data_IF_636637926623
#
_entry.id   IF_636637926623
#
_cell.length_a   1.000
_cell.length_b   1.000
_cell.length_c   1.000
_cell.angle_alpha   90.00
_cell.angle_beta   90.00
_cell.angle_gamma   90.00
#
_symmetry.space_group_name_H-M   'P 1'
#
loop_
_entity.id
_entity.type
_entity.pdbx_description
1 polymer ?
#
# COMPACT_ATOMS: atom_id res chain seq x y z
N UNK A 1 -20.64 31.90 -9.19
CA UNK A 1 -20.77 30.92 -9.98
C UNK A 1 -20.16 29.97 -9.50
N UNK A 2 -21.71 29.44 -9.06
CA UNK A 2 -21.38 27.64 -8.77
C UNK A 2 -20.79 26.58 -9.47
N UNK A 3 -19.90 26.25 -9.52
CA UNK A 3 -19.63 24.57 -10.08
C UNK A 3 -18.90 23.99 -8.35
N UNK A 4 -20.10 23.15 -8.34
CA UNK A 4 -19.75 21.86 -7.41
C UNK A 4 -19.44 20.80 -8.17
N UNK A 5 -18.19 20.40 -8.08
CA UNK A 5 -17.85 19.55 -8.65
C UNK A 5 -17.60 18.48 -7.73
N UNK A 6 -18.89 17.66 -6.91
CA UNK A 6 -19.10 16.51 -6.70
C UNK A 6 -18.72 15.84 -7.45
N UNK A 7 -18.33 14.43 -7.23
CA UNK A 7 -18.25 13.20 -7.91
C UNK A 7 -16.62 13.28 -9.42
N UNK A 8 -15.75 13.17 -8.56
CA UNK A 8 -14.65 12.01 -8.87
C UNK A 8 -14.27 10.71 -8.21
N UNK A 9 -15.52 9.63 -8.75
CA UNK A 9 -16.17 8.85 -8.02
C UNK A 9 -15.02 7.75 -8.99
N UNK A 10 -13.39 7.28 -8.99
CA UNK A 10 -12.48 6.79 -9.80
C UNK A 10 -11.91 5.88 -9.13
N UNK A 11 -12.36 4.55 -9.03
CA UNK A 11 -11.88 3.44 -9.11
C UNK A 11 -10.71 3.11 -8.06
N UNK A 12 -10.91 3.21 -6.94
CA UNK A 12 -10.20 1.93 -6.22
C UNK A 12 -10.98 0.23 -6.31
N UNK A 13 -9.76 -0.70 -7.62
CA UNK A 13 -9.71 -1.51 -7.30
C UNK A 13 -9.10 -2.79 -8.22
N UNK A 14 -8.23 -2.04 -9.09
CA UNK A 14 -7.93 -2.79 -9.82
C UNK A 14 -6.17 -3.39 -9.55
N UNK A 15 -5.94 -3.77 -8.32
CA UNK A 15 -4.36 -4.09 -7.81
C UNK A 15 -4.17 -5.74 -7.11
N UNK A 16 -5.65 -6.38 -6.98
CA UNK A 16 -5.06 -7.98 -6.40
C UNK A 16 -5.41 -9.05 -7.37
N UNK A 17 -4.81 -8.89 -8.93
CA UNK A 17 -5.53 -9.61 -9.61
C UNK A 17 -4.05 -9.89 -10.99
N UNK A 18 -2.73 -10.82 -9.89
CA UNK A 18 -2.39 -11.66 -10.76
C UNK A 18 -2.07 -12.52 -10.02
N UNK A 19 -2.43 -12.99 -9.09
CA UNK A 19 -2.54 -14.55 -8.28
C UNK A 19 -1.78 -15.58 -9.56
N UNK A 20 -0.72 -16.11 -9.59
CA UNK A 20 -0.65 -17.27 -10.30
C UNK A 20 0.34 -18.17 -9.53
N UNK A 21 0.12 -19.13 -8.48
CA UNK A 21 0.27 -20.27 -7.80
C UNK A 21 0.88 -21.59 -8.84
N UNK A 22 1.83 -21.60 -8.96
CA UNK A 22 2.89 -23.24 -8.85
C UNK A 22 3.63 -23.05 -7.68
N UNK A 23 3.83 -23.47 -7.16
CA UNK A 23 3.31 -25.00 -6.68
C UNK A 23 3.27 -25.34 -4.88
N UNK A 24 2.38 -26.38 -4.52
CA UNK A 24 2.63 -27.25 -3.15
C UNK A 24 1.72 -26.97 -1.95
N UNK A 25 0.69 -27.10 -2.33
CA UNK A 25 -0.33 -27.72 -1.22
C UNK A 25 0.21 -27.29 0.64
N UNK A 26 -0.09 -26.66 1.37
CA UNK A 26 -1.50 -27.11 2.62
C UNK A 26 -1.58 -26.48 3.63
N UNK A 27 -2.82 -26.43 3.85
CA UNK A 27 -3.62 -25.54 5.02
C UNK A 27 -4.42 -24.25 4.79
N UNK A 28 -5.25 -23.76 4.08
CA UNK A 28 -6.75 -23.27 4.80
C UNK A 28 -6.07 -21.77 5.23
N UNK A 29 -6.29 -21.16 4.05
CA UNK A 29 -7.62 -20.18 4.29
C UNK A 29 -7.70 -18.93 3.15
N UNK A 30 -8.34 -19.01 2.35
CA UNK A 30 -8.78 -18.09 1.54
C UNK A 30 -8.57 -16.44 2.16
N UNK A 31 -8.42 -15.73 1.41
CA UNK A 31 -7.90 -14.09 1.94
C UNK A 31 -8.92 -13.45 2.62
N UNK A 32 -8.48 -14.07 3.77
CA UNK A 32 -9.24 -13.16 4.97
C UNK A 32 -9.84 -11.88 4.74
N UNK A 33 -10.44 -10.92 3.85
CA UNK A 33 -10.87 -9.68 4.38
C UNK A 33 -10.83 -9.25 5.75
N UNK A 34 -9.66 -8.60 6.50
CA UNK A 34 -10.20 -8.46 7.77
C UNK A 34 -11.05 -6.53 7.50
N UNK A 35 -11.81 -6.38 7.48
CA UNK A 35 -12.74 -4.87 7.79
C UNK A 35 -12.01 -3.94 8.68
N UNK A 36 -12.18 -4.54 9.77
CA UNK A 36 -11.74 -3.72 10.84
C UNK A 36 -10.28 -3.58 11.36
N UNK A 37 -9.51 -2.31 11.61
CA UNK A 37 -8.64 -2.25 11.56
C UNK A 37 -8.05 -2.83 12.70
N UNK A 38 -8.49 -2.49 13.99
CA UNK A 38 -8.10 -3.14 15.70
C UNK A 38 -7.94 -4.80 15.11
N UNK A 39 -8.93 -5.22 14.90
CA UNK A 39 -9.09 -6.83 14.52
C UNK A 39 -7.71 -7.20 13.63
N UNK A 40 -7.45 -5.91 12.63
CA UNK A 40 -6.11 -6.70 11.94
C UNK A 40 -4.65 -5.75 12.79
N UNK A 41 -4.78 -5.54 13.49
CA UNK A 41 -3.36 -4.71 14.33
C UNK A 41 -3.74 -6.07 15.40
N UNK A 42 -4.50 -6.64 16.05
CA UNK A 42 -4.64 -7.58 17.20
C UNK A 42 -3.97 -9.42 16.47
N UNK A 43 -4.60 -9.32 15.25
CA UNK A 43 -3.95 -10.18 14.12
C UNK A 43 -2.73 -10.41 13.69
N UNK A 44 -2.05 -8.98 13.68
CA UNK A 44 -1.02 -9.14 13.17
C UNK A 44 0.33 -9.50 14.15
N UNK A 45 -0.42 -8.33 15.82
CA UNK A 45 0.92 -8.40 16.85
C UNK A 45 0.40 -10.21 17.17
N UNK A 46 -0.75 -10.10 17.05
CA UNK A 46 -0.22 -12.09 17.52
C UNK A 46 0.60 -13.25 16.33
N UNK A 47 0.74 -12.41 15.37
CA UNK A 47 1.81 -13.36 14.22
C UNK A 47 3.11 -13.06 14.78
N UNK A 48 3.56 -11.63 15.21
CA UNK A 48 4.66 -11.47 15.41
C UNK A 48 5.28 -12.52 16.69
N UNK A 49 4.30 -12.68 17.51
CA UNK A 49 4.52 -13.97 18.83
C UNK A 49 4.60 -15.14 18.89
N UNK A 50 4.11 -15.46 17.28
CA UNK A 50 4.23 -17.16 17.41
C UNK A 50 5.56 -17.85 16.69
N UNK A 51 5.57 -19.28 16.83
CA UNK A 51 6.52 -19.87 17.40
C UNK A 51 6.06 -20.84 16.25
N UNK A 52 6.66 -21.40 14.92
CA UNK A 52 7.21 -20.33 14.05
C UNK A 52 6.66 -19.41 13.76
N UNK A 53 7.07 -18.24 12.95
CA UNK A 53 7.18 -16.93 12.75
C UNK A 53 6.23 -17.35 11.21
N UNK A 54 5.28 -17.05 10.91
CA UNK A 54 4.21 -16.90 10.17
C UNK A 54 5.10 -16.22 8.78
N UNK A 55 4.89 -16.85 7.38
CA UNK A 55 5.71 -16.67 6.13
C UNK A 55 5.17 -15.48 5.96
N UNK A 56 6.05 -14.39 5.26
CA UNK A 56 5.68 -12.77 4.85
C UNK A 56 4.06 -12.85 4.31
N UNK A 57 3.84 -13.83 3.68
CA UNK A 57 2.56 -13.61 2.57
C UNK A 57 1.22 -13.37 3.44
N UNK A 58 1.12 -13.89 4.37
CA UNK A 58 0.21 -13.96 5.63
C UNK A 58 0.03 -12.33 6.27
N UNK A 59 1.40 -11.61 6.56
CA UNK A 59 1.31 -10.32 6.93
C UNK A 59 1.14 -9.50 5.94
N UNK A 60 0.92 -9.85 4.33
CA UNK A 60 0.94 -9.24 3.38
C UNK A 60 -0.83 -8.77 3.43
N UNK A 61 -1.62 -10.41 3.30
CA UNK A 61 -3.21 -9.88 3.61
C UNK A 61 -3.55 -9.07 5.09
N UNK A 62 -3.02 -9.07 6.06
CA UNK A 62 -3.12 -7.88 6.85
C UNK A 62 -3.07 -6.61 6.29
N UNK A 63 -1.71 -6.46 5.57
CA UNK A 63 -1.39 -4.92 5.38
C UNK A 63 -2.20 -4.33 3.74
N UNK A 64 -2.52 -5.21 3.17
CA UNK A 64 -3.42 -5.22 1.89
C UNK A 64 -4.72 -4.75 2.42
N UNK A 65 -5.21 -5.83 3.36
CA UNK A 65 -6.51 -5.22 3.78
C UNK A 65 -6.75 -3.78 4.14
N UNK A 66 -5.63 -3.69 5.16
CA UNK A 66 -5.63 -2.09 5.63
C UNK A 66 -5.83 -1.22 4.75
N UNK A 67 -4.90 -0.86 3.90
CA UNK A 67 -4.69 -0.35 2.54
C UNK A 67 -5.91 -0.47 1.64
N UNK A 68 -6.99 -1.32 1.78
CA UNK A 68 -8.21 -1.40 0.90
C UNK A 68 -9.19 -0.86 1.90
N UNK A 69 -9.19 -0.60 3.52
CA UNK A 69 -9.75 0.51 4.08
C UNK A 69 -9.66 1.71 4.07
N UNK A 70 -8.60 1.93 3.55
CA UNK A 70 -7.89 3.20 3.63
C UNK A 70 -7.15 3.32 5.03
N UNK A 71 -6.50 2.63 5.91
CA UNK A 71 -6.13 2.31 6.84
C UNK A 71 -4.89 2.69 6.69
N UNK A 72 -3.83 3.57 5.81
CA UNK A 72 -2.37 3.73 4.84
C UNK A 72 -1.83 3.72 6.37
N UNK A 73 -1.81 4.90 7.04
CA UNK A 73 -0.83 4.98 8.28
C UNK A 73 -0.41 3.58 9.32
N UNK A 74 -1.61 3.05 8.97
CA UNK A 74 -1.64 1.75 10.48
C UNK A 74 -0.65 0.60 9.41
N UNK A 75 -1.12 0.51 8.17
CA UNK A 75 -0.34 -0.10 7.22
C UNK A 75 1.08 -0.29 7.58
N UNK A 76 1.54 1.09 7.05
CA UNK A 76 2.91 1.65 6.56
C UNK A 76 3.15 0.91 8.47
N UNK A 77 2.31 1.51 9.88
CA UNK A 77 3.45 1.73 10.82
C UNK A 77 3.41 -0.14 10.84
N UNK A 78 2.84 -0.83 10.78
CA UNK A 78 2.76 -2.28 10.73
C UNK A 78 3.80 -3.20 10.30
N UNK A 79 4.27 -2.18 8.72
CA UNK A 79 5.28 -2.97 7.91
C UNK A 79 6.37 -3.00 8.14
N UNK A 80 6.77 -1.23 9.20
CA UNK A 80 7.85 -0.91 9.84
C UNK A 80 8.16 -1.80 11.07
N UNK A 81 7.65 -2.13 11.76
CA UNK A 81 7.69 -3.42 12.32
C UNK A 81 7.72 -4.58 12.08
N UNK A 82 7.43 -5.13 10.83
CA UNK A 82 7.75 -6.51 10.12
C UNK A 82 9.39 -6.62 9.84
N UNK A 83 9.92 -5.07 9.48
CA UNK A 83 11.64 -5.21 9.22
C UNK A 83 12.61 -4.89 10.97
N UNK A 84 11.69 -4.78 12.06
CA UNK A 84 11.99 -4.16 13.47
C UNK A 84 12.13 -5.44 13.84
N UNK A 85 11.36 -6.47 13.57
CA UNK A 85 11.65 -7.96 13.98
C UNK A 85 12.22 -9.05 12.87
N UNK A 86 13.05 -8.28 12.60
CA UNK A 86 13.83 -9.30 10.94
C UNK A 86 12.98 -9.78 10.00
N UNK A 87 12.02 -9.29 10.16
CA UNK A 87 11.17 -10.17 8.86
C UNK A 87 11.10 -9.14 7.36
N UNK A 88 12.08 -10.40 6.20
CA UNK A 88 12.02 -9.18 5.02
C UNK A 88 10.90 -8.78 4.47
N UNK A 89 10.99 -7.48 4.21
CA UNK A 89 9.67 -7.24 3.00
C UNK A 89 9.48 -7.96 1.73
N UNK A 90 8.86 -8.75 0.97
CA UNK A 90 8.95 -8.86 -0.26
C UNK A 90 8.02 -7.76 -1.10
N UNK A 91 8.62 -8.12 -2.75
CA UNK A 91 7.93 -7.09 -3.16
C UNK A 91 6.17 -6.73 -3.38
N UNK A 92 5.87 -7.92 -2.47
CA UNK A 92 4.56 -7.50 -2.37
C UNK A 92 4.00 -6.69 -1.22
N UNK A 93 5.05 -6.34 -0.32
CA UNK A 93 4.98 -5.86 0.58
C UNK A 93 4.91 -4.34 0.31
N UNK A 94 6.06 -4.20 -0.31
CA UNK A 94 6.51 -2.91 -1.28
C UNK A 94 5.48 -2.08 -1.78
N UNK A 95 4.68 -2.91 -2.60
CA UNK A 95 3.50 -2.54 -4.14
C UNK A 95 2.56 -1.83 -2.39
N UNK A 96 2.35 -3.01 -1.78
CA UNK A 96 1.50 -1.89 -1.02
C UNK A 96 1.58 -1.05 0.00
N UNK A 97 3.47 -0.72 0.18
CA UNK A 97 3.63 0.40 0.69
C UNK A 97 3.75 1.49 -0.38
N UNK A 98 4.02 1.46 -1.85
CA UNK A 98 3.91 2.50 -2.51
C UNK A 98 2.90 3.01 -2.78
N UNK A 99 1.64 1.88 -3.06
CA UNK A 99 0.11 2.51 -2.73
C UNK A 99 -0.45 3.24 -1.60
N UNK A 100 -0.13 2.96 -0.06
CA UNK A 100 -0.19 3.76 0.77
C UNK A 100 0.64 4.95 0.98
N UNK A 101 1.72 5.12 0.82
CA UNK A 101 2.07 6.48 0.38
C UNK A 101 2.08 7.32 -0.29
N UNK A 102 1.29 6.71 -1.92
CA UNK A 102 0.51 7.79 -2.48
C UNK A 102 -0.41 8.10 -2.22
N UNK A 103 -1.17 7.06 -1.95
CA UNK A 103 -2.63 8.03 -1.31
C UNK A 103 -2.67 8.80 -0.45
N UNK A 104 -1.75 8.90 0.10
CA UNK A 104 -1.12 9.57 1.42
C UNK A 104 0.03 10.76 0.89
N UNK A 105 -0.15 10.90 -0.60
CA UNK A 105 0.38 11.79 -1.18
C UNK A 105 2.47 12.36 -0.85
N UNK A 106 2.70 11.54 -0.08
CA UNK A 106 3.91 11.17 0.38
C UNK A 106 4.96 10.75 -0.40
N UNK A 107 5.45 11.71 -1.58
CA UNK A 107 6.06 11.25 -2.81
C UNK A 107 7.13 11.15 -2.50
N UNK A 108 7.84 11.83 -1.47
CA UNK A 108 9.24 11.40 -0.97
C UNK A 108 9.53 9.96 -0.70
N UNK A 109 8.74 9.43 0.34
CA UNK A 109 8.48 8.05 0.51
C UNK A 109 8.15 7.11 -0.33
N UNK A 110 7.12 7.56 -1.46
CA UNK A 110 6.97 6.53 -2.60
C UNK A 110 8.17 6.47 -3.54
N UNK A 111 9.18 7.42 -3.64
CA UNK A 111 10.60 7.42 -4.48
C UNK A 111 11.45 6.09 -3.79
N UNK A 112 11.66 6.74 -2.17
CA UNK A 112 12.02 5.64 -1.45
C UNK A 112 11.92 4.70 -1.84
N UNK A 113 11.04 4.00 -1.96
CA UNK A 113 10.06 2.51 -1.94
C UNK A 113 10.41 1.99 -3.05
N UNK A 114 10.12 2.71 -4.31
CA UNK A 114 10.13 2.71 -5.67
C UNK A 114 12.21 1.94 -6.09
N UNK A 115 12.79 2.69 -5.30
CA UNK A 115 14.15 2.90 -5.85
C UNK A 115 14.56 1.16 -5.17
N UNK A 116 14.26 1.09 -3.99
CA UNK A 116 14.23 -0.54 -2.98
C UNK A 116 13.45 -1.62 -3.83
N UNK A 117 12.55 -1.43 -4.70
CA UNK A 117 12.29 -2.45 -5.44
C UNK A 117 13.20 -2.22 -6.81
N UNK A 118 13.28 -2.00 -7.90
CA UNK A 118 15.19 -1.18 -8.22
C UNK A 118 16.24 -1.99 -7.71
N UNK A 119 16.43 -1.69 -6.54
CA UNK A 119 17.27 -2.26 -6.28
C UNK A 119 17.81 -4.09 -6.05
N UNK A 120 16.22 -4.72 -5.60
CA UNK A 120 15.98 -5.87 -6.01
C UNK A 120 16.06 -6.70 -7.16
N UNK A 121 16.18 -5.88 -8.16
CA UNK A 121 15.92 -6.65 -9.48
C UNK A 121 14.86 -6.37 -9.86
N UNK A 122 13.37 -5.71 -9.54
CA UNK A 122 12.40 -5.87 -9.97
C UNK A 122 11.87 -4.64 -10.93
N UNK A 123 11.08 -4.58 -11.96
CA UNK A 123 10.96 -3.57 -12.65
C UNK A 123 9.72 -3.08 -12.19
N UNK A 124 9.35 -1.73 -11.81
CA UNK A 124 8.14 -1.36 -11.39
C UNK A 124 7.11 -1.33 -12.84
N UNK A 125 5.96 -1.96 -13.08
CA UNK A 125 4.71 -2.06 -13.48
C UNK A 125 4.09 -1.36 -13.98
N UNK A 126 3.65 -1.11 -15.46
CA UNK A 126 2.99 0.13 -15.87
C UNK A 126 1.83 0.86 -14.78
N UNK A 127 1.22 0.18 -14.03
CA UNK A 127 0.14 0.91 -12.83
C UNK A 127 0.65 1.12 -12.10
N UNK A 128 2.22 0.62 -11.38
CA UNK A 128 2.79 1.36 -10.99
C UNK A 128 3.35 3.00 -10.54
N UNK A 129 4.08 3.14 -12.34
CA UNK A 129 4.06 3.91 -12.76
C UNK A 129 2.60 5.44 -12.97
N UNK A 130 1.70 4.40 -13.09
CA UNK A 130 0.24 5.23 -13.66
C UNK A 130 0.35 6.09 -12.34
N UNK A 131 0.28 5.50 -11.25
CA UNK A 131 -0.29 6.06 -9.52
C UNK A 131 1.07 6.93 -9.39
N UNK A 132 1.99 6.64 -9.72
CA UNK A 132 2.80 7.69 -9.30
C UNK A 132 2.75 9.19 -10.52
N UNK A 133 2.37 8.75 -11.55
CA UNK A 133 2.27 9.91 -12.31
C UNK A 133 0.71 10.68 -11.84
N UNK A 134 -0.30 10.04 -11.26
CA UNK A 134 -1.18 10.50 -10.79
C UNK A 134 -0.95 11.77 -9.48
N UNK A 135 -0.27 11.09 -8.68
CA UNK A 135 -0.07 11.31 -7.01
C UNK A 135 0.95 12.67 -7.90
N UNK A 136 1.91 13.03 -8.67
CA UNK A 136 2.87 13.60 -9.09
C UNK A 136 1.84 15.08 -9.86
N UNK A 137 1.20 14.70 -10.58
CA UNK A 137 -0.24 15.54 -11.33
C UNK A 137 -1.18 16.39 -10.16
N UNK A 138 -1.74 15.63 -9.51
CA UNK A 138 -2.62 16.02 -7.95
C UNK A 138 -1.38 17.01 -6.87
N UNK A 139 -0.22 16.71 -6.91
CA UNK A 139 0.55 17.86 -6.10
C UNK A 139 1.10 19.02 -7.06
N UNK A 140 1.44 18.64 -8.33
CA UNK A 140 1.19 19.85 -8.82
C UNK A 140 0.14 20.91 -8.79
N UNK A 141 -1.30 20.28 -9.35
CA UNK A 141 -2.26 21.19 -8.94
C UNK A 141 -2.61 22.02 -8.16
N UNK A 142 -2.50 21.30 -6.52
CA UNK A 142 -2.68 22.13 -5.17
C UNK A 142 -1.65 23.12 -4.93
N UNK A 143 -0.94 22.62 -5.97
CA UNK A 143 0.72 23.97 -5.66
C UNK A 143 0.36 25.18 -6.50
N UNK A 144 -1.04 25.13 -7.79
CA UNK A 144 -1.14 25.76 -8.77
C UNK A 144 -2.26 26.40 -8.25
N UNK A 145 -3.35 25.80 -7.48
CA UNK A 145 -4.39 26.36 -6.79
C UNK A 145 -3.38 27.15 -5.53
N UNK A 146 -2.52 26.68 -4.56
CA UNK A 146 -2.09 27.46 -3.86
C UNK A 146 -1.80 29.03 -4.25
N UNK A 147 -0.84 29.04 -5.23
CA UNK A 147 -0.37 30.39 -6.02
C UNK A 147 -0.92 31.02 -6.60
N UNK A 148 -2.54 30.60 -7.76
CA UNK A 148 -3.99 31.27 -7.62
C UNK A 148 -4.09 32.11 -6.43
N UNK A 149 -4.98 31.53 -5.40
CA UNK A 149 -5.46 32.02 -3.85
C UNK A 149 -4.19 32.70 -3.63
N UNK A 150 -2.98 32.96 -3.40
CA UNK A 150 -2.26 34.00 -2.83
C UNK A 150 -1.89 35.29 -4.16
N UNK A 151 -2.53 34.76 -5.54
CA UNK A 151 -3.03 35.67 -6.42
C UNK A 151 -1.63 36.42 -6.53
N UNK A 152 -0.73 35.70 -7.27
CA UNK A 152 0.70 34.86 -7.67
C UNK A 152 0.39 34.97 -9.45
#
# INVERSE_FOLDING_TARGET
MLLSFSRFRFLSSSFFLSFNPHSTIHSRSYSHFIPNPDDAVSLFNSMLHKRPIPPVFEFNQILGSLAKTKNYNIAISLSKRMEFRGIERDIFTLNILLNCFCQLHQMRFTFSVLGKIFKMGHQPDTVTMTTLMRGRIAYAWELFDEMHNRGL
#
